data_IF_787931200352
#
_entry.id   IF_787931200352
#
_cell.length_a   1.000
_cell.length_b   1.000
_cell.length_c   1.000
_cell.angle_alpha   90.00
_cell.angle_beta   90.00
_cell.angle_gamma   90.00
#
_symmetry.space_group_name_H-M   'P 1'
#
loop_
_entity.id
_entity.type
_entity.pdbx_description
1 polymer ?
#
# COMPACT_ATOMS: atom_id res chain seq x y z
N UNK A 1 -36.44 14.46 37.94
CA UNK A 1 -34.69 14.22 38.13
C UNK A 1 -34.38 13.06 37.23
N UNK A 2 -34.30 13.55 35.98
CA UNK A 2 -33.60 12.45 35.08
C UNK A 2 -31.63 12.40 35.48
N UNK A 3 -31.41 11.45 35.78
CA UNK A 3 -29.67 11.03 35.77
C UNK A 3 -29.67 11.16 33.89
N UNK A 4 -28.28 12.67 34.11
CA UNK A 4 -27.62 12.72 32.97
C UNK A 4 -26.86 11.20 32.57
N UNK A 5 -26.77 10.54 31.59
CA UNK A 5 -25.62 9.92 30.63
C UNK A 5 -24.47 10.19 30.49
N UNK A 6 -23.48 9.84 31.70
CA UNK A 6 -22.71 10.16 31.60
C UNK A 6 -21.69 9.72 30.24
N UNK A 7 -20.98 10.60 28.69
CA UNK A 7 -20.38 9.99 27.84
C UNK A 7 -19.08 8.66 28.02
N UNK A 8 -19.16 7.97 27.47
CA UNK A 8 -18.39 6.67 28.11
C UNK A 8 -17.35 7.40 27.01
N UNK A 9 -16.12 7.90 27.67
CA UNK A 9 -14.81 7.59 26.87
C UNK A 9 -14.72 6.37 26.22
N UNK A 10 -14.64 6.69 24.96
CA UNK A 10 -13.92 5.53 24.54
C UNK A 10 -12.87 4.83 24.88
N UNK A 11 -13.11 3.64 25.18
CA UNK A 11 -11.96 2.38 25.59
C UNK A 11 -10.76 2.12 24.92
N UNK A 12 -9.55 2.02 25.19
CA UNK A 12 -8.32 1.94 24.99
C UNK A 12 -8.25 1.02 23.37
N UNK A 13 -7.26 1.20 22.75
CA UNK A 13 -7.36 0.15 21.85
C UNK A 13 -7.76 -1.27 21.39
N UNK A 14 -8.56 -1.24 20.90
CA UNK A 14 -9.33 -3.36 20.71
C UNK A 14 -8.06 -4.16 19.63
N UNK A 15 -7.50 -3.92 19.32
CA UNK A 15 -6.37 -4.37 18.62
C UNK A 15 -4.98 -4.87 19.26
N UNK A 16 -4.65 -4.32 20.56
CA UNK A 16 -3.57 -4.57 21.39
C UNK A 16 -2.74 -3.25 21.29
N UNK A 17 -1.79 -3.03 22.05
CA UNK A 17 -0.99 -1.87 23.00
C UNK A 17 0.24 -1.66 21.51
N UNK A 18 0.19 -2.05 20.57
CA UNK A 18 1.27 -1.83 19.09
C UNK A 18 0.75 -2.14 17.82
N UNK A 19 -0.45 -2.07 17.53
CA UNK A 19 -1.07 -1.96 15.82
C UNK A 19 -1.40 -0.58 15.74
N UNK A 20 -0.74 0.16 14.78
CA UNK A 20 -1.60 1.17 14.28
C UNK A 20 -2.93 1.20 13.60
N UNK A 21 -4.20 1.75 14.05
CA UNK A 21 -5.21 1.65 13.70
C UNK A 21 -5.48 2.51 12.39
N UNK A 22 -5.82 2.00 11.22
CA UNK A 22 -5.60 2.95 9.89
C UNK A 22 -7.31 3.33 9.92
N UNK A 23 -7.97 2.95 11.19
CA UNK A 23 -9.42 4.16 11.06
C UNK A 23 -9.21 5.13 11.63
N UNK A 24 -8.51 5.92 12.74
CA UNK A 24 -8.62 6.77 13.44
C UNK A 24 -7.17 7.87 12.67
N UNK A 25 -7.72 8.77 12.53
CA UNK A 25 -7.66 9.89 11.82
C UNK A 25 -5.91 10.45 12.33
N UNK A 26 -5.55 10.89 13.66
CA UNK A 26 -4.38 11.03 13.98
C UNK A 26 -3.40 10.16 13.83
N UNK A 27 -3.41 8.78 13.66
CA UNK A 27 -2.48 7.75 13.67
C UNK A 27 -2.23 7.79 11.79
N UNK A 28 -3.53 7.79 10.81
CA UNK A 28 -2.85 8.03 9.80
C UNK A 28 -2.05 9.73 9.36
N UNK A 29 -2.93 10.59 9.82
CA UNK A 29 -1.65 11.63 9.16
C UNK A 29 0.25 11.38 10.13
N UNK A 30 0.03 10.81 11.05
CA UNK A 30 1.37 10.15 11.77
C UNK A 30 2.06 9.41 10.29
N UNK A 31 1.24 8.53 10.31
CA UNK A 31 1.91 7.25 8.92
C UNK A 31 1.89 8.18 7.61
N UNK A 32 1.48 9.34 7.31
CA UNK A 32 1.19 9.59 5.67
C UNK A 32 2.70 10.31 5.22
N UNK A 33 3.71 10.88 6.00
CA UNK A 33 4.83 11.07 5.92
C UNK A 33 5.78 10.14 5.02
N UNK A 34 6.13 8.88 5.82
CA UNK A 34 6.92 7.99 5.30
C UNK A 34 6.31 7.10 4.27
N UNK A 35 4.78 6.70 4.27
CA UNK A 35 4.09 6.47 3.53
C UNK A 35 4.16 6.69 2.05
N UNK A 36 4.28 8.17 2.11
CA UNK A 36 4.21 9.07 0.58
C UNK A 36 5.72 8.78 0.73
N UNK A 37 6.84 9.14 1.34
CA UNK A 37 8.31 9.12 0.74
C UNK A 37 8.27 7.50 0.31
N UNK A 38 7.90 6.54 0.99
CA UNK A 38 8.05 4.97 0.87
C UNK A 38 7.47 4.90 -0.59
N UNK A 39 6.62 5.08 -0.96
CA UNK A 39 5.37 5.16 -2.29
C UNK A 39 6.60 5.64 -3.51
N UNK A 40 6.59 7.26 -3.02
CA UNK A 40 7.67 7.55 -4.29
C UNK A 40 8.89 7.09 -4.78
N UNK A 41 9.65 6.43 -3.67
CA UNK A 41 10.55 5.54 -4.15
C UNK A 41 10.23 4.19 -4.63
N UNK A 42 9.19 3.20 -4.39
CA UNK A 42 8.80 2.41 -5.05
C UNK A 42 8.49 2.88 -6.63
N UNK A 43 7.65 3.54 -6.67
CA UNK A 43 7.11 3.99 -7.80
C UNK A 43 8.67 4.56 -9.01
N UNK A 44 9.72 5.40 -8.24
CA UNK A 44 10.79 5.33 -9.13
C UNK A 44 11.87 3.75 -9.20
N UNK A 45 11.88 3.10 -8.19
CA UNK A 45 12.33 1.43 -8.17
C UNK A 45 11.69 0.80 -9.39
N UNK A 46 10.35 0.67 -9.38
CA UNK A 46 9.65 0.10 -10.37
C UNK A 46 9.54 0.81 -11.78
N UNK A 47 10.07 2.24 -11.91
CA UNK A 47 10.16 3.01 -12.84
C UNK A 47 8.57 3.20 -13.32
N UNK A 48 7.47 3.32 -12.89
CA UNK A 48 6.27 3.31 -12.79
C UNK A 48 5.98 4.55 -13.94
N UNK A 49 5.10 4.46 -14.38
CA UNK A 49 4.54 6.14 -15.18
C UNK A 49 3.65 6.77 -14.01
N UNK A 50 3.50 8.11 -14.54
CA UNK A 50 2.49 8.94 -13.32
C UNK A 50 1.19 8.41 -13.40
N UNK A 51 0.25 7.42 -14.62
CA UNK A 51 -0.83 6.98 -14.66
C UNK A 51 -0.98 5.32 -13.40
N UNK A 52 0.40 5.23 -14.27
CA UNK A 52 0.07 3.63 -12.98
C UNK A 52 0.10 3.94 -11.87
N UNK A 53 1.50 5.09 -11.16
CA UNK A 53 1.67 5.09 -9.61
C UNK A 53 0.10 5.75 -9.45
N UNK A 54 -0.92 6.73 -9.67
CA UNK A 54 -2.16 7.21 -9.59
C UNK A 54 -3.24 6.38 -9.59
N UNK A 55 -3.03 5.35 -10.56
CA UNK A 55 -3.70 4.04 -10.34
C UNK A 55 -3.90 3.76 -9.28
N UNK A 56 -2.77 2.82 -8.97
CA UNK A 56 -2.02 2.04 -7.79
C UNK A 56 -2.57 2.66 -6.37
N UNK A 57 -2.33 4.32 -6.65
CA UNK A 57 -3.11 5.08 -5.52
C UNK A 57 -4.52 5.06 -5.34
N UNK A 58 -5.60 4.15 -6.28
CA UNK A 58 -6.95 4.50 -6.35
C UNK A 58 -7.10 5.28 -7.03
N UNK A 59 -6.69 5.91 -8.00
CA UNK A 59 -6.94 6.88 -8.90
C UNK A 59 -6.81 8.38 -8.54
N UNK A 60 -5.80 8.41 -7.76
CA UNK A 60 -5.69 9.62 -7.44
C UNK A 60 -4.95 10.58 -8.29
N UNK A 61 -5.72 11.96 -8.76
CA UNK A 61 -5.43 12.91 -9.60
C UNK A 61 -3.72 13.21 -9.66
N UNK A 62 -3.12 13.41 -10.76
CA UNK A 62 -1.76 13.46 -11.13
C UNK A 62 -1.35 14.98 -10.83
N UNK A 63 -2.36 16.25 -10.36
CA UNK A 63 -2.31 17.19 -9.25
C UNK A 63 -1.51 17.06 -8.53
N UNK A 64 -2.75 15.82 -7.30
CA UNK A 64 -2.25 15.52 -6.36
C UNK A 64 -0.98 14.47 -6.05
N UNK A 65 -0.82 13.82 -7.06
CA UNK A 65 0.58 13.10 -6.97
C UNK A 65 1.45 13.82 -6.70
N UNK A 66 1.57 14.69 -8.17
CA UNK A 66 2.97 16.04 -8.34
C UNK A 66 3.18 16.42 -6.98
N UNK A 67 2.03 16.68 -6.59
CA UNK A 67 2.58 17.83 -4.93
C UNK A 67 2.60 16.32 -3.73
N UNK A 68 2.33 15.14 -3.84
CA UNK A 68 3.14 14.62 -2.87
C UNK A 68 4.73 13.99 -3.58
N UNK A 69 4.68 13.71 -4.46
CA UNK A 69 6.01 13.81 -4.99
C UNK A 69 6.90 14.67 -5.07
N UNK A 70 6.81 15.91 -4.94
CA UNK A 70 7.14 17.32 -4.17
C UNK A 70 7.39 17.61 -2.97
N UNK A 71 6.49 16.53 -2.23
CA UNK A 71 6.68 17.35 -0.78
C UNK A 71 5.62 18.04 -0.73
N UNK A 72 4.80 19.03 -1.54
CA UNK A 72 3.94 19.92 -0.99
C UNK A 72 2.30 19.18 -1.12
N UNK A 73 2.67 18.81 -0.84
CA UNK A 73 1.11 18.02 -0.07
C UNK A 73 0.74 17.57 1.35
N UNK A 74 -0.39 18.65 1.98
CA UNK A 74 -0.27 18.53 3.22
C UNK A 74 -1.56 17.84 3.50
N UNK A 75 -2.14 16.81 3.01
CA UNK A 75 -3.42 16.16 3.54
C UNK A 75 -2.91 15.05 4.18
N UNK A 76 -4.11 14.00 4.80
CA UNK A 76 -4.05 12.84 5.52
C UNK A 76 -4.41 12.14 4.33
N UNK A 77 -3.41 10.75 4.33
CA UNK A 77 -3.96 9.60 3.34
C UNK A 77 -5.04 8.76 4.12
N UNK A 78 -5.90 8.39 3.11
CA UNK A 78 -7.45 7.72 3.55
C UNK A 78 -6.78 6.61 3.98
N UNK A 79 -7.54 5.49 4.71
CA UNK A 79 -7.33 4.49 5.34
C UNK A 79 -7.53 3.31 4.36
N UNK A 80 -7.78 3.74 3.08
CA UNK A 80 -7.70 2.81 2.14
C UNK A 80 -6.36 2.99 1.10
N UNK A 81 -5.92 4.49 1.23
CA UNK A 81 -4.48 4.76 0.79
C UNK A 81 -3.10 4.54 0.88
N UNK A 82 -3.25 4.45 2.19
CA UNK A 82 -2.48 3.72 3.39
C UNK A 82 -2.02 2.13 3.31
N UNK A 83 -3.42 1.40 2.82
CA UNK A 83 -3.72 -0.01 3.04
C UNK A 83 -2.62 -0.76 1.68
N UNK A 84 -3.18 0.37 0.75
CA UNK A 84 -2.11 0.07 -1.11
C UNK A 84 -0.72 0.26 -0.95
N UNK A 85 -0.52 1.20 0.43
CA UNK A 85 0.76 1.52 -0.23
C UNK A 85 2.09 0.80 1.06
N UNK A 86 1.03 0.12 2.04
CA UNK A 86 1.80 -0.65 2.69
C UNK A 86 1.68 -2.14 2.47
N UNK A 87 0.65 -2.40 1.23
CA UNK A 87 0.59 -3.85 0.56
C UNK A 87 2.04 -3.58 -0.40
N UNK A 88 2.08 -2.80 -1.18
CA UNK A 88 3.35 -2.66 -2.28
C UNK A 88 4.55 -2.64 -1.51
N UNK A 89 4.58 -1.97 -0.26
CA UNK A 89 5.95 -1.75 0.45
C UNK A 89 6.24 -3.39 1.01
N UNK A 90 5.19 -4.21 1.52
CA UNK A 90 5.16 -5.56 2.22
C UNK A 90 5.72 -6.67 1.14
N UNK A 91 4.86 -5.83 -0.47
CA UNK A 91 5.47 -6.73 -1.91
C UNK A 91 6.84 -6.96 -2.44
N UNK A 92 7.46 -5.17 -2.33
CA UNK A 92 9.04 -4.94 -2.91
C UNK A 92 9.21 -5.56 -1.50
N UNK A 93 9.40 -5.90 -0.06
CA UNK A 93 10.13 -6.14 0.88
C UNK A 93 10.43 -7.68 0.81
N UNK A 94 9.43 -8.57 0.06
CA UNK A 94 9.48 -9.70 -0.16
C UNK A 94 10.07 -10.21 -1.38
N UNK A 95 10.01 -9.22 -2.22
CA UNK A 95 10.39 -9.65 -3.72
C UNK A 95 12.22 -9.60 -3.64
N UNK A 96 12.54 -8.80 -2.59
CA UNK A 96 14.18 -8.29 -2.39
C UNK A 96 14.23 -9.63 -1.83
N UNK A 97 13.81 -9.93 -0.92
CA UNK A 97 14.47 -11.19 -0.33
C UNK A 97 14.79 -12.66 -1.25
N UNK A 98 13.55 -13.05 -2.08
CA UNK A 98 13.29 -14.14 -2.67
C UNK A 98 14.44 -13.63 -4.03
N UNK A 99 14.79 -12.48 -4.39
CA UNK A 99 15.13 -12.49 -5.94
C UNK A 99 16.39 -11.45 -5.60
N UNK A 100 17.04 -11.77 -6.56
CA UNK A 100 18.31 -10.22 -6.95
C UNK A 100 18.04 -8.92 -7.22
N UNK A 101 18.63 -8.20 -6.94
CA UNK A 101 18.14 -6.62 -6.64
C UNK A 101 17.36 -6.41 -8.20
N UNK A 102 18.34 -6.91 -9.51
CA UNK A 102 17.42 -6.60 -11.13
C UNK A 102 16.00 -7.24 -10.91
N UNK A 103 16.04 -8.71 -10.71
CA UNK A 103 14.65 -9.13 -10.61
C UNK A 103 13.50 -8.32 -9.95
N UNK A 104 13.87 -8.36 -8.29
CA UNK A 104 13.00 -7.40 -7.17
C UNK A 104 12.57 -6.43 -8.18
N UNK A 105 13.27 -5.54 -8.95
CA UNK A 105 13.21 -4.18 -9.61
C UNK A 105 11.86 -4.52 -10.51
N UNK A 106 12.10 -5.03 -11.26
CA UNK A 106 11.44 -5.56 -12.60
C UNK A 106 10.12 -6.60 -12.77
N UNK A 107 10.11 -7.43 -11.37
CA UNK A 107 9.31 -8.46 -11.76
C UNK A 107 7.92 -8.24 -11.67
N UNK A 108 6.78 -6.99 -11.28
CA UNK A 108 5.84 -6.86 -11.31
C UNK A 108 5.54 -6.16 -12.64
N UNK A 109 6.69 -5.65 -13.50
CA UNK A 109 6.60 -5.38 -14.65
C UNK A 109 6.53 -6.52 -15.69
N UNK A 110 7.16 -8.09 -15.57
CA UNK A 110 6.89 -8.89 -16.25
C UNK A 110 5.78 -9.69 -16.50
N UNK A 111 5.83 -10.30 -17.09
CA UNK A 111 4.54 -11.54 -18.00
C UNK A 111 4.88 -12.39 -16.82
N UNK A 112 3.80 -12.84 -16.08
CA UNK A 112 4.01 -13.80 -14.88
C UNK A 112 3.05 -15.25 -15.16
N UNK A 113 3.29 -16.49 -15.89
CA UNK A 113 2.98 -17.63 -15.71
C UNK A 113 2.48 -18.35 -14.58
N UNK A 114 2.21 -17.27 -13.83
CA UNK A 114 1.62 -18.58 -12.45
C UNK A 114 0.41 -18.04 -12.33
N UNK A 115 -0.78 -19.04 -12.37
CA UNK A 115 -2.14 -18.97 -12.32
C UNK A 115 -2.80 -17.59 -12.00
N UNK A 116 -2.37 -17.18 -11.15
CA UNK A 116 -2.82 -15.96 -10.59
C UNK A 116 -2.86 -14.80 -11.41
N UNK A 117 -1.79 -14.85 -12.51
CA UNK A 117 -1.53 -13.77 -13.23
C UNK A 117 -2.12 -13.97 -14.67
N UNK A 118 -2.30 -14.98 -15.07
CA UNK A 118 -3.09 -15.69 -16.69
C UNK A 118 -1.90 -15.51 -17.74
N UNK A 119 -0.37 -15.73 -17.56
CA UNK A 119 0.56 -14.91 -18.37
C UNK A 119 0.42 -13.48 -18.05
N UNK A 120 -0.37 -12.35 -17.81
CA UNK A 120 -0.40 -11.15 -17.46
C UNK A 120 0.91 -10.40 -16.60
N UNK A 121 0.79 -8.83 -16.49
CA UNK A 121 2.07 -8.63 -15.66
C UNK A 121 1.17 -8.64 -14.35
N UNK A 122 2.36 -8.60 -13.05
CA UNK A 122 1.18 -8.44 -11.96
C UNK A 122 0.64 -7.01 -11.52
N UNK A 123 1.74 -5.97 -12.08
CA UNK A 123 0.94 -4.66 -11.71
C UNK A 123 -0.02 -4.53 -12.50
N UNK A 124 -0.74 -5.21 -13.89
CA UNK A 124 -1.66 -4.88 -14.84
C UNK A 124 -3.04 -5.12 -13.52
N UNK A 125 -2.88 -6.36 -13.07
CA UNK A 125 -3.47 -6.62 -12.63
C UNK A 125 -3.62 -6.13 -10.80
N UNK A 126 -2.61 -5.34 -10.50
CA UNK A 126 -2.99 -4.84 -9.14
C UNK A 126 -3.80 -3.62 -9.37
N UNK A 127 -3.47 -2.84 -10.58
CA UNK A 127 -4.29 -2.06 -10.90
C UNK A 127 -5.72 -2.16 -11.45
N UNK A 128 -6.12 -3.17 -11.81
CA UNK A 128 -7.34 -3.89 -12.20
C UNK A 128 -8.30 -4.09 -10.92
N UNK A 129 -7.59 -4.83 -10.16
CA UNK A 129 -8.37 -5.42 -8.87
C UNK A 129 -7.90 -4.77 -7.80
N UNK A 130 -7.52 -3.66 -7.99
CA UNK A 130 -7.51 -2.94 -6.25
C UNK A 130 -6.42 -3.37 -5.19
N UNK A 131 -6.91 -3.02 -3.98
CA UNK A 131 -6.55 -3.98 -3.13
C UNK A 131 -6.39 -5.47 -2.57
N UNK A 132 -7.85 -5.82 -3.33
CA UNK A 132 -7.94 -7.27 -3.21
C UNK A 132 -6.65 -7.91 -3.87
N UNK A 133 -6.31 -7.91 -5.07
CA UNK A 133 -5.70 -8.18 -5.68
C UNK A 133 -4.08 -7.93 -5.40
N UNK A 134 -3.79 -6.42 -5.13
CA UNK A 134 -2.71 -6.28 -4.53
C UNK A 134 -1.96 -7.40 -3.10
N UNK A 135 -3.36 -7.32 -2.15
CA UNK A 135 -2.73 -8.27 -1.32
C UNK A 135 -2.79 -9.71 -1.68
N UNK A 136 -3.36 -10.08 -2.96
CA UNK A 136 -2.99 -11.86 -3.33
C UNK A 136 -1.98 -11.44 -4.12
N UNK A 137 -1.14 -10.63 -4.43
CA UNK A 137 0.07 -10.37 -5.06
C UNK A 137 1.53 -10.60 -3.60
N UNK A 138 0.81 -9.69 -2.65
CA UNK A 138 2.01 -10.32 -1.49
C UNK A 138 1.95 -11.39 -1.23
N UNK A 139 0.29 -11.79 -1.23
CA UNK A 139 0.86 -13.63 0.15
C UNK A 139 1.58 -14.17 -1.35
N UNK A 140 0.76 -14.24 -2.37
CA UNK A 140 1.74 -15.00 -3.54
C UNK A 140 3.26 -15.11 -3.02
N UNK A 141 4.19 -13.75 -2.98
CA UNK A 141 5.56 -13.58 -2.84
C UNK A 141 5.66 -14.10 -1.10
N UNK A 142 5.05 -13.37 -0.19
CA UNK A 142 5.42 -14.20 0.99
C UNK A 142 5.19 -15.89 1.27
N UNK A 143 4.36 -16.36 0.80
CA UNK A 143 3.91 -17.66 0.18
C UNK A 143 5.59 -18.59 -0.09
N UNK A 144 6.38 -17.81 -1.25
CA UNK A 144 7.36 -18.61 -2.50
C UNK A 144 8.45 -18.21 -0.83
N UNK A 145 8.25 -17.24 0.00
CA UNK A 145 9.44 -17.02 0.67
C UNK A 145 9.09 -18.01 2.06
N UNK A 146 8.22 -18.42 2.33
CA UNK A 146 7.70 -19.12 3.30
C UNK A 146 8.00 -21.14 3.43
N UNK A 147 8.69 -21.44 1.89
CA UNK A 147 8.88 -22.71 1.17
C UNK A 147 7.67 -23.52 1.56
N UNK A 148 6.43 -22.94 0.97
CA UNK A 148 5.23 -23.91 0.46
C UNK A 148 5.45 -24.84 -1.00
#
# INVERSE_FOLDING_TARGET
MTPALTPLRGTGDPLGAGVPSLADGPTRGRLTPAAIDGFVRLVAIWRLSTAEACALLGDVSERTWFRMKKGTWSGTLSQDALTRISALIGLYKGLRLLFSSPLAEEWIGLPNASPLYHGQRPLDGMIEGGIPRMLAVRRHIDALRGGL
#
